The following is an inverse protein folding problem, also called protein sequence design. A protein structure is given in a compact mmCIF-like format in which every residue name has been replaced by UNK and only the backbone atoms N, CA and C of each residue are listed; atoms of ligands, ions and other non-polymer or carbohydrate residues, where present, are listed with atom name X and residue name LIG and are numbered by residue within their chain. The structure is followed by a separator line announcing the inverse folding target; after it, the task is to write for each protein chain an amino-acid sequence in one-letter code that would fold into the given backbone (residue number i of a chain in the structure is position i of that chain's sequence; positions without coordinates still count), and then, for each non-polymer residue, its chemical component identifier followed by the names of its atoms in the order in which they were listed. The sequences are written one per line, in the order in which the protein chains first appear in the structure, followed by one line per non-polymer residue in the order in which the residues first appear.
data_IF_637231637445
#
_entry.id   IF_637231637445
#
_cell.length_a   1.000
_cell.length_b   1.000
_cell.length_c   1.000
_cell.angle_alpha   90.00
_cell.angle_beta   90.00
_cell.angle_gamma   90.00
#
_symmetry.space_group_name_H-M   'P 1'
#
loop_
_entity.id
_entity.type
_entity.pdbx_description
1 polymer ?
#
# COMPACT_ATOMS: atom_id res chain seq x y z
N UNK A 1 -20.28 -3.29 -7.85
CA UNK A 1 -19.34 -2.39 -7.13
C UNK A 1 -20.28 -2.60 -6.12
N UNK A 2 -18.74 -2.64 -4.73
CA UNK A 2 -19.05 -3.00 -3.16
C UNK A 2 -19.57 -1.84 -2.68
N UNK A 3 -20.35 -1.44 -1.55
CA UNK A 3 -20.71 -0.01 -1.05
C UNK A 3 -20.32 -0.21 0.46
N UNK A 4 -19.48 0.28 1.24
CA UNK A 4 -19.46 0.10 2.65
C UNK A 4 -20.77 0.56 3.54
N UNK A 5 -21.74 1.22 3.18
CA UNK A 5 -22.53 1.58 3.91
C UNK A 5 -23.85 0.74 3.99
N UNK A 6 -23.99 -0.23 2.88
CA UNK A 6 -24.67 -1.55 2.92
C UNK A 6 -24.33 -2.84 3.56
N UNK A 7 -23.17 -3.01 3.61
CA UNK A 7 -22.67 -4.04 4.55
C UNK A 7 -21.84 -3.72 5.39
N UNK A 8 -21.88 -3.19 6.75
CA UNK A 8 -21.30 -3.12 8.10
C UNK A 8 -20.83 -4.13 8.63
N UNK A 9 -19.78 -4.85 8.83
CA UNK A 9 -19.40 -5.92 9.51
C UNK A 9 -19.03 -7.07 8.65
N UNK A 10 -19.38 -7.17 7.32
CA UNK A 10 -18.97 -8.00 6.29
C UNK A 10 -17.46 -8.23 6.16
N UNK A 11 -16.74 -7.43 7.23
CA UNK A 11 -15.33 -7.55 6.65
C UNK A 11 -14.49 -7.65 8.23
N UNK A 12 -13.53 -8.80 8.79
CA UNK A 12 -12.39 -8.69 9.52
C UNK A 12 -11.41 -8.51 8.97
N UNK A 13 -10.37 -7.61 9.49
CA UNK A 13 -9.20 -7.80 9.42
C UNK A 13 -8.48 -7.73 10.73
N UNK A 14 -7.44 -8.66 10.41
CA UNK A 14 -6.36 -8.76 12.01
C UNK A 14 -5.22 -8.73 11.36
N UNK A 15 -4.52 -8.07 12.58
CA UNK A 15 -3.33 -7.80 11.92
C UNK A 15 -2.20 -8.13 13.29
N UNK A 16 -0.93 -8.16 13.81
CA UNK A 16 0.17 -8.18 14.70
C UNK A 16 0.97 -7.54 13.90
N UNK A 17 1.98 -6.60 14.77
CA UNK A 17 3.08 -6.48 14.38
C UNK A 17 4.25 -7.60 14.66
N UNK A 18 5.34 -7.71 13.60
CA UNK A 18 6.28 -8.63 13.55
C UNK A 18 7.57 -7.65 13.60
N UNK A 19 8.81 -8.28 14.29
CA UNK A 19 9.84 -6.90 13.73
C UNK A 19 10.81 -8.27 12.64
N UNK A 20 10.72 -9.50 12.49
CA UNK A 20 10.81 -9.82 11.30
C UNK A 20 10.16 -9.61 9.76
N UNK A 21 9.18 -9.39 9.84
CA UNK A 21 8.69 -8.65 8.47
C UNK A 21 9.18 -7.25 8.85
N UNK A 22 9.09 -6.23 9.56
CA UNK A 22 9.79 -5.11 9.27
C UNK A 22 11.03 -4.87 8.57
N UNK A 23 11.50 -6.02 9.31
CA UNK A 23 12.74 -6.15 8.53
C UNK A 23 12.67 -6.30 7.12
N UNK A 24 12.02 -7.24 6.63
CA UNK A 24 11.77 -7.52 5.53
C UNK A 24 10.77 -7.17 4.32
N UNK A 25 10.39 -5.83 4.87
CA UNK A 25 9.50 -4.81 4.32
C UNK A 25 10.53 -3.48 4.28
N UNK A 26 10.88 -3.25 4.91
CA UNK A 26 12.13 -2.11 4.99
C UNK A 26 12.76 -2.17 3.52
N UNK A 27 13.76 -3.31 3.74
CA UNK A 27 14.65 -3.50 2.35
C UNK A 27 13.96 -3.27 0.94
N UNK A 28 12.99 -3.66 0.45
CA UNK A 28 12.45 -3.67 -0.80
C UNK A 28 12.19 -1.93 -0.77
N UNK A 29 10.89 -1.39 0.42
CA UNK A 29 10.38 -0.28 0.44
C UNK A 29 11.70 0.97 0.06
N UNK A 30 13.35 0.55 1.00
CA UNK A 30 13.94 1.74 0.62
C UNK A 30 14.87 1.69 -0.44
N UNK A 31 14.83 0.38 -1.21
CA UNK A 31 15.15 0.47 -2.50
C UNK A 31 14.72 0.93 -3.39
N UNK A 32 13.06 0.87 -3.36
CA UNK A 32 12.30 1.10 -4.25
C UNK A 32 11.84 3.27 -4.43
N UNK A 33 12.30 3.03 -2.81
CA UNK A 33 12.15 4.99 -2.73
C UNK A 33 14.01 5.48 -3.62
N UNK A 34 14.90 4.66 -3.37
CA UNK A 34 16.02 5.13 -3.81
C UNK A 34 16.21 5.13 -5.20
N UNK A 35 15.39 4.55 -6.36
CA UNK A 35 15.26 4.43 -7.15
C UNK A 35 14.66 5.22 -7.82
N UNK A 36 13.21 5.87 -7.04
CA UNK A 36 12.53 6.85 -7.67
C UNK A 36 13.41 8.56 -7.67
N UNK A 37 13.94 8.32 -6.38
CA UNK A 37 15.06 9.47 -5.96
C UNK A 37 16.05 9.70 -7.33
N UNK A 38 17.00 8.42 -7.62
CA UNK A 38 17.55 8.22 -9.06
C UNK A 38 16.97 9.05 -9.95
N UNK A 39 15.79 8.47 -10.59
CA UNK A 39 14.69 8.22 -11.84
C UNK A 39 14.50 10.49 -11.73
N UNK A 40 14.13 10.57 -10.51
CA UNK A 40 13.87 12.49 -10.72
C UNK A 40 15.17 12.94 -10.69
N UNK A 41 16.22 12.54 -10.25
CA UNK A 41 17.66 13.13 -10.57
C UNK A 41 17.82 13.26 -12.14
N UNK A 42 17.30 12.34 -12.95
CA UNK A 42 17.47 11.95 -14.28
C UNK A 42 18.89 10.80 -14.62
N UNK A 43 19.33 10.50 -12.97
CA UNK A 43 20.29 9.16 -13.25
C UNK A 43 19.91 7.93 -13.81
N UNK A 44 18.98 7.62 -13.72
CA UNK A 44 17.84 6.27 -14.32
C UNK A 44 16.61 6.37 -15.16
N UNK A 45 16.68 5.82 -16.11
CA UNK A 45 15.62 5.75 -17.05
C UNK A 45 14.14 5.31 -15.92
N UNK A 46 12.82 5.99 -16.23
CA UNK A 46 11.93 5.71 -15.23
C UNK A 46 10.87 4.69 -15.24
N UNK A 47 11.45 3.87 -16.03
CA UNK A 47 10.70 2.63 -16.42
C UNK A 47 10.08 1.60 -15.32
N UNK A 48 8.34 1.55 -15.16
CA UNK A 48 8.05 1.34 -14.02
C UNK A 48 8.06 1.75 -12.58
N UNK A 49 8.52 2.94 -12.73
CA UNK A 49 9.61 3.28 -11.43
C UNK A 49 8.54 3.41 -9.95
N UNK A 50 8.12 2.70 -8.59
CA UNK A 50 7.01 3.16 -8.08
C UNK A 50 7.84 4.27 -7.53
N UNK A 51 6.79 5.32 -6.45
CA UNK A 51 6.66 6.34 -5.91
C UNK A 51 7.43 7.55 -6.43
N UNK A 52 6.94 7.81 -7.68
CA UNK A 52 7.03 9.02 -8.49
C UNK A 52 5.97 9.02 -9.35
N UNK A 53 5.65 10.35 -9.19
CA UNK A 53 4.54 10.91 -9.75
C UNK A 53 4.69 11.68 -10.67
N UNK A 54 4.74 11.22 -12.12
CA UNK A 54 4.56 12.57 -13.29
C UNK A 54 3.54 13.39 -13.84
N UNK A 55 3.48 14.29 -13.82
CA UNK A 55 2.66 15.63 -13.83
C UNK A 55 3.66 16.67 -15.38
N UNK A 56 2.84 16.07 -16.20
CA UNK A 56 2.51 16.78 -17.54
C UNK A 56 3.92 17.26 -17.34
N UNK A 57 4.67 16.58 -17.78
CA UNK A 57 6.24 16.77 -18.11
C UNK A 57 7.99 16.61 -17.14
N UNK A 58 6.84 16.88 -15.86
CA UNK A 58 7.68 16.96 -14.65
C UNK A 58 7.77 15.62 -14.21
N UNK A 59 8.57 14.67 -13.39
CA UNK A 59 8.97 13.58 -12.35
C UNK A 59 9.07 13.77 -11.01
N UNK A 60 8.24 13.97 -10.29
CA UNK A 60 8.41 14.44 -8.83
C UNK A 60 8.56 12.86 -7.73
N UNK A 61 9.10 12.94 -6.48
CA UNK A 61 8.75 11.99 -5.82
C UNK A 61 7.37 11.84 -5.20
N UNK A 62 6.71 10.55 -4.73
CA UNK A 62 5.33 10.32 -3.96
C UNK A 62 5.66 10.50 -2.23
N UNK A 63 6.13 11.55 -1.65
CA UNK A 63 6.26 10.76 -0.12
C UNK A 63 5.01 10.47 0.66
N UNK A 64 4.27 10.81 0.33
CA UNK A 64 2.40 10.44 0.75
C UNK A 64 2.84 8.56 0.34
N UNK A 65 2.80 8.49 -0.60
CA UNK A 65 2.78 6.71 -0.86
C UNK A 65 4.07 6.39 -0.09
N UNK A 66 5.18 7.04 0.04
CA UNK A 66 5.97 6.14 0.66
C UNK A 66 5.98 6.44 2.55
N UNK A 67 5.45 7.50 2.93
CA UNK A 67 5.15 7.42 4.28
C UNK A 67 3.89 6.16 4.51
N UNK A 68 2.99 6.51 4.15
CA UNK A 68 1.56 4.86 3.50
C UNK A 68 2.28 3.98 3.70
N UNK A 69 3.33 3.70 3.08
CA UNK A 69 3.83 1.99 3.20
C UNK A 69 4.60 2.06 4.17
N UNK A 70 5.58 3.06 4.97
CA UNK A 70 6.39 2.84 6.09
C UNK A 70 5.24 2.73 7.09
N UNK A 71 4.48 3.33 7.09
CA UNK A 71 3.03 3.39 8.24
C UNK A 71 2.53 1.84 8.22
N UNK A 72 2.67 0.84 7.14
CA UNK A 72 2.26 -0.18 7.61
C UNK A 72 3.58 -1.33 7.69
N UNK A 73 5.04 -1.11 7.43
CA UNK A 73 6.03 -1.99 7.55
C UNK A 73 5.55 -2.84 8.98
N UNK A 74 5.98 -4.23 8.70
CA UNK A 74 5.66 -4.91 9.89
C UNK A 74 4.13 -5.31 10.24
N UNK A 75 3.49 -4.53 10.33
CA UNK A 75 1.76 -5.49 10.14
C UNK A 75 1.95 -6.72 9.36
N UNK A 76 1.50 -7.70 9.77
CA UNK A 76 1.88 -9.38 9.23
C UNK A 76 -0.56 -9.70 9.67
N UNK A 77 -0.82 -9.75 9.13
CA UNK A 77 -2.73 -10.37 8.60
C UNK A 77 -2.98 -10.84 7.32
N UNK A 78 -4.26 -10.61 7.94
CA UNK A 78 -5.31 -11.14 6.66
C UNK A 78 -6.25 -10.79 7.02
N UNK A 79 -6.94 -10.35 5.61
CA UNK A 79 -8.23 -9.80 5.63
C UNK A 79 -9.61 -10.81 5.30
N UNK A 80 -10.88 -11.20 5.58
CA UNK A 80 -11.62 -12.13 5.34
C UNK A 80 -12.92 -11.37 5.50
N UNK A 81 -12.94 -11.68 4.10
CA UNK A 81 -15.07 -11.14 3.49
C UNK A 81 -15.97 -12.14 4.37
N UNK A 82 -16.71 -11.55 4.87
CA UNK A 82 -17.61 -12.72 5.45
C UNK A 82 -19.26 -12.00 5.23
N UNK A 83 -19.75 -12.75 3.85
CA UNK A 83 -21.04 -12.92 3.58
C UNK A 83 -21.98 -12.31 4.81
N UNK A 84 -23.03 -11.69 5.07
CA UNK A 84 -23.39 -11.92 5.98
C UNK A 84 -24.53 -12.41 5.26
N UNK A 85 -25.60 -13.25 5.56
CA UNK A 85 -27.01 -13.43 4.93
C UNK A 85 -27.69 -11.56 5.19
N UNK A 86 -28.25 -11.09 4.14
CA UNK A 86 -29.54 -9.82 4.50
C UNK A 86 -30.45 -11.01 5.38
N UNK A 87 -31.06 -10.39 6.72
CA UNK A 87 -31.91 -11.26 7.65
C UNK A 87 -33.18 -11.78 6.60
N UNK A 88 -33.36 -12.72 6.30
CA UNK A 88 -34.13 -13.39 5.83
C UNK A 88 -35.72 -13.18 5.88
N UNK A 89 -36.30 -12.31 4.85
CA UNK A 89 -37.41 -12.40 4.40
C UNK A 89 -37.68 -12.69 3.10
N UNK A 90 -38.52 -13.83 2.99
CA UNK A 90 -38.55 -14.59 2.08
C UNK A 90 -39.88 -14.12 1.64
#
# INVERSE_FOLDING_TARGET
MWDPDTHPGSWRAVWVYSKRRAARDNQPLTAQANRARAVIAGEKRPKGTRFVTAHAGDATLDEASIARARSLVGLKGYVTFRPRASDGRW
#
